data_IF_597339828543
#
_entry.id   IF_597339828543
#
_cell.length_a   1.000
_cell.length_b   1.000
_cell.length_c   1.000
_cell.angle_alpha   90.00
_cell.angle_beta   90.00
_cell.angle_gamma   90.00
#
_symmetry.space_group_name_H-M   'P 1'
#
loop_
_entity.id
_entity.type
_entity.pdbx_description
1 polymer ?
#
# COMPACT_ATOMS: atom_id res chain seq x y z
N UNK A 1 11.24 27.65 -20.51
CA UNK A 1 10.95 26.92 -18.55
C UNK A 1 11.31 25.82 -18.62
N UNK A 2 13.10 25.67 -18.00
CA UNK A 2 13.57 24.47 -17.72
C UNK A 2 13.15 23.81 -16.04
N UNK A 3 12.73 22.77 -15.96
CA UNK A 3 12.77 22.13 -14.97
C UNK A 3 13.85 20.86 -14.72
N UNK A 4 14.81 20.82 -13.45
CA UNK A 4 15.56 19.43 -13.21
C UNK A 4 14.76 19.06 -11.90
N UNK A 5 14.86 17.43 -12.34
CA UNK A 5 14.00 16.55 -11.05
C UNK A 5 14.99 15.80 -10.21
N UNK A 6 16.33 15.36 -10.95
CA UNK A 6 16.68 14.37 -10.73
C UNK A 6 18.57 14.41 -11.13
N UNK A 7 19.45 14.18 -10.27
CA UNK A 7 21.02 14.35 -10.45
C UNK A 7 21.27 13.48 -10.74
N UNK A 8 22.71 12.76 -10.59
CA UNK A 8 23.91 11.45 -10.48
C UNK A 8 25.12 12.08 -10.67
N UNK A 9 25.82 11.97 -9.69
CA UNK A 9 27.24 12.08 -9.81
C UNK A 9 27.94 11.12 -10.43
N UNK A 10 28.70 11.04 -11.84
CA UNK A 10 29.32 9.87 -12.71
C UNK A 10 30.63 10.05 -11.83
N UNK A 11 31.16 8.89 -12.30
CA UNK A 11 32.34 8.37 -11.44
C UNK A 11 33.86 9.30 -11.91
N UNK A 12 33.64 10.33 -12.50
CA UNK A 12 34.34 11.17 -13.08
C UNK A 12 34.50 12.26 -12.44
N UNK A 13 33.05 12.33 -11.57
CA UNK A 13 32.99 13.02 -10.43
C UNK A 13 32.05 14.47 -11.55
N UNK A 14 31.79 14.41 -12.59
CA UNK A 14 30.90 15.02 -13.68
C UNK A 14 29.57 14.77 -12.73
N UNK A 15 28.38 15.79 -12.66
CA UNK A 15 27.21 15.34 -12.83
C UNK A 15 26.46 16.05 -13.93
N UNK A 16 25.27 14.91 -14.09
CA UNK A 16 24.10 14.87 -14.89
C UNK A 16 22.86 15.20 -14.11
N UNK A 17 22.23 16.64 -14.92
CA UNK A 17 20.72 16.72 -14.90
C UNK A 17 20.02 16.33 -15.47
N UNK A 18 19.09 15.17 -15.05
CA UNK A 18 18.17 15.66 -16.22
C UNK A 18 16.49 16.17 -15.79
N UNK A 19 15.42 16.16 -16.86
CA UNK A 19 14.51 17.10 -16.38
C UNK A 19 13.50 16.84 -18.00
N UNK A 20 12.95 18.48 -17.83
CA UNK A 20 12.66 18.89 -18.90
C UNK A 20 12.86 20.54 -19.33
N UNK A 21 12.73 20.89 -20.69
CA UNK A 21 12.56 21.78 -21.49
C UNK A 21 11.43 22.16 -22.19
N UNK A 22 11.08 23.37 -21.90
CA UNK A 22 10.24 23.58 -22.90
C UNK A 22 10.74 24.07 -24.40
N UNK A 23 10.55 23.25 -25.67
CA UNK A 23 10.32 23.46 -26.80
C UNK A 23 9.42 23.83 -27.92
N UNK A 24 9.13 25.26 -27.78
CA UNK A 24 8.12 25.47 -28.81
C UNK A 24 7.04 25.47 -27.72
N UNK A 25 6.20 24.49 -28.12
CA UNK A 25 4.36 24.05 -28.13
C UNK A 25 4.78 22.92 -26.58
N UNK A 26 5.64 21.96 -26.70
CA UNK A 26 6.07 21.14 -25.96
C UNK A 26 7.14 20.83 -25.00
N UNK A 27 6.74 19.92 -23.98
CA UNK A 27 8.38 19.73 -22.74
C UNK A 27 9.30 18.36 -23.46
N UNK A 28 10.10 18.56 -23.69
CA UNK A 28 11.04 17.20 -24.03
C UNK A 28 12.02 17.27 -22.90
N UNK A 29 12.68 16.00 -23.19
CA UNK A 29 13.78 15.20 -22.05
C UNK A 29 14.62 16.43 -21.86
N UNK A 30 14.67 16.84 -21.02
CA UNK A 30 16.25 17.55 -21.12
C UNK A 30 17.47 17.42 -19.98
N UNK A 31 18.92 17.32 -20.35
CA UNK A 31 19.82 16.98 -19.85
C UNK A 31 20.57 18.05 -20.01
N UNK A 32 21.00 18.29 -18.79
CA UNK A 32 22.62 19.24 -18.43
C UNK A 32 24.26 18.40 -18.41
N UNK A 33 25.00 18.32 -18.98
CA UNK A 33 25.82 17.68 -18.01
C UNK A 33 27.26 18.98 -17.72
N UNK A 34 27.50 18.78 -16.29
CA UNK A 34 28.68 20.09 -15.79
C UNK A 34 29.66 18.88 -15.26
N UNK A 35 30.92 19.77 -15.36
CA UNK A 35 31.93 19.52 -14.98
C UNK A 35 32.36 19.19 -13.29
N UNK A 36 33.55 18.66 -12.50
CA UNK A 36 33.08 19.16 -11.00
C UNK A 36 33.34 20.56 -10.43
N UNK A 37 33.54 21.34 -11.48
CA UNK A 37 33.68 22.64 -11.33
C UNK A 37 32.88 23.66 -11.38
N UNK A 38 31.65 22.67 -11.89
CA UNK A 38 30.14 23.26 -11.97
C UNK A 38 30.03 24.26 -13.47
N UNK A 39 30.92 24.42 -14.37
CA UNK A 39 31.18 24.95 -15.70
C UNK A 39 30.40 23.58 -16.46
N UNK A 40 29.35 23.95 -17.47
CA UNK A 40 29.03 23.04 -18.90
C UNK A 40 30.00 22.29 -19.14
N UNK A 41 29.98 20.50 -19.95
CA UNK A 41 30.69 20.28 -20.34
C UNK A 41 30.47 19.85 -21.99
N UNK A 42 31.29 20.56 -22.25
CA UNK A 42 31.24 20.62 -23.91
C UNK A 42 31.07 19.10 -24.52
N UNK A 43 31.80 18.14 -23.97
CA UNK A 43 32.33 16.59 -24.60
C UNK A 43 30.65 16.24 -24.73
N UNK A 44 29.60 16.55 -23.77
CA UNK A 44 28.53 16.20 -24.16
C UNK A 44 27.17 16.74 -24.89
N UNK A 45 26.70 16.49 -25.63
CA UNK A 45 26.31 16.86 -26.93
C UNK A 45 26.47 18.55 -27.66
N UNK A 46 27.77 17.93 -27.92
CA UNK A 46 28.63 19.39 -28.36
C UNK A 46 28.71 20.88 -27.51
N UNK A 47 27.93 20.83 -26.63
CA UNK A 47 27.23 22.16 -25.92
C UNK A 47 27.17 21.67 -24.49
N UNK A 48 27.12 20.64 -24.13
CA UNK A 48 26.66 20.11 -22.53
C UNK A 48 25.24 20.37 -22.28
N UNK A 49 24.13 20.28 -23.49
CA UNK A 49 22.84 20.10 -22.97
C UNK A 49 22.33 19.31 -23.73
N UNK A 50 21.24 18.49 -23.92
CA UNK A 50 20.55 17.89 -23.96
C UNK A 50 19.15 18.10 -24.20
N UNK A 51 18.58 18.24 -25.43
CA UNK A 51 16.82 18.36 -25.43
C UNK A 51 16.11 17.28 -26.50
N UNK A 52 15.30 16.60 -26.00
CA UNK A 52 15.43 15.40 -26.90
C UNK A 52 13.52 14.51 -26.69
N UNK A 53 12.60 14.95 -27.80
CA UNK A 53 11.54 14.42 -27.84
C UNK A 53 11.50 13.26 -27.62
N UNK A 54 10.72 12.43 -26.99
CA UNK A 54 10.59 10.86 -26.62
C UNK A 54 9.49 10.43 -27.47
N UNK A 55 8.09 10.98 -26.93
CA UNK A 55 6.49 11.33 -27.57
C UNK A 55 6.18 12.30 -28.94
N UNK A 56 5.08 12.17 -28.74
CA UNK A 56 4.48 13.18 -29.83
C UNK A 56 3.87 14.64 -28.57
N UNK A 57 4.03 14.25 -27.89
CA UNK A 57 3.09 15.33 -26.76
C UNK A 57 4.60 15.99 -26.01
N UNK A 58 4.30 16.10 -24.35
CA UNK A 58 4.77 16.45 -23.72
C UNK A 58 5.73 15.09 -22.74
N UNK A 59 6.83 15.77 -22.80
CA UNK A 59 7.90 14.65 -22.25
C UNK A 59 8.45 15.27 -21.08
N UNK A 60 8.27 14.35 -19.92
CA UNK A 60 8.84 14.72 -18.56
C UNK A 60 10.46 13.64 -17.88
N UNK A 61 11.48 14.07 -17.88
CA UNK A 61 12.31 12.93 -17.09
C UNK A 61 12.69 13.59 -15.98
N UNK A 62 12.51 12.47 -15.02
CA UNK A 62 12.16 12.08 -13.82
C UNK A 62 13.30 11.78 -12.76
N UNK A 63 14.01 10.45 -13.38
CA UNK A 63 14.95 10.16 -12.50
C UNK A 63 15.96 9.61 -13.80
N UNK A 64 17.18 9.92 -13.51
CA UNK A 64 18.40 9.82 -13.97
C UNK A 64 19.84 8.74 -12.89
N UNK A 65 19.91 7.13 -13.75
CA UNK A 65 21.15 7.19 -13.48
C UNK A 65 21.96 6.79 -13.90
N UNK A 66 23.30 6.84 -13.94
CA UNK A 66 24.56 5.65 -14.51
C UNK A 66 24.51 4.63 -14.27
N UNK A 67 24.78 3.61 -15.73
CA UNK A 67 25.15 2.03 -15.30
C UNK A 67 26.35 1.66 -15.33
N UNK A 68 26.50 0.88 -14.84
CA UNK A 68 28.18 0.28 -14.70
C UNK A 68 28.90 0.56 -16.16
N UNK A 69 28.42 0.48 -17.24
CA UNK A 69 29.04 0.54 -18.49
C UNK A 69 29.59 2.12 -18.84
N UNK A 70 28.82 2.84 -18.31
CA UNK A 70 28.84 4.51 -18.10
C UNK A 70 28.28 5.00 -18.91
N UNK A 71 26.98 4.72 -19.59
CA UNK A 71 25.49 5.12 -20.09
C UNK A 71 24.73 5.67 -19.52
N UNK A 72 24.31 6.06 -19.70
CA UNK A 72 22.83 7.47 -18.93
C UNK A 72 21.90 6.33 -19.45
N UNK A 73 20.97 6.20 -18.32
CA UNK A 73 19.12 6.19 -18.48
C UNK A 73 18.62 7.07 -17.87
N UNK A 74 17.64 7.35 -18.59
CA UNK A 74 16.65 8.76 -18.12
C UNK A 74 15.42 7.83 -17.76
N UNK A 75 14.55 7.91 -17.02
CA UNK A 75 13.13 7.42 -16.87
C UNK A 75 12.12 8.18 -16.89
N UNK A 76 10.54 8.66 -17.01
CA UNK A 76 9.82 9.09 -16.93
C UNK A 76 8.41 9.18 -17.35
N UNK A 77 8.19 9.83 -17.93
CA UNK A 77 6.44 9.28 -19.34
C UNK A 77 6.69 10.72 -19.86
N UNK A 78 6.13 9.73 -21.24
CA UNK A 78 5.66 10.94 -22.43
C UNK A 78 4.27 10.76 -22.83
N UNK A 79 3.62 11.72 -23.24
CA UNK A 79 2.05 12.09 -24.10
C UNK A 79 2.20 11.70 -25.39
N UNK A 80 1.83 10.17 -25.80
CA UNK A 80 1.98 9.64 -27.00
C UNK A 80 0.82 10.59 -28.06
N UNK A 81 -0.09 11.12 -27.99
CA UNK A 81 -0.85 12.27 -28.68
C UNK A 81 -1.60 11.33 -29.58
N UNK A 82 -1.96 9.90 -29.27
CA UNK A 82 -3.27 9.06 -28.96
C UNK A 82 -4.29 9.22 -28.79
N UNK A 83 -4.48 10.08 -27.32
CA UNK A 83 -5.71 9.85 -26.57
C UNK A 83 -6.07 8.70 -25.74
N UNK A 84 -4.72 8.35 -25.44
CA UNK A 84 -4.24 7.02 -24.64
C UNK A 84 -3.97 7.52 -22.98
N UNK A 85 -3.56 8.85 -22.73
CA UNK A 85 -2.19 9.60 -22.02
C UNK A 85 -1.18 9.21 -21.96
N UNK A 86 -0.42 9.70 -21.03
CA UNK A 86 0.79 9.31 -20.96
C UNK A 86 1.13 7.98 -20.47
N UNK A 87 2.30 7.39 -21.16
CA UNK A 87 2.76 6.47 -20.76
C UNK A 87 4.48 6.36 -20.00
N UNK A 88 4.77 5.25 -19.44
CA UNK A 88 6.48 5.17 -18.93
C UNK A 88 7.17 5.21 -20.23
N UNK A 89 8.56 6.48 -20.19
CA UNK A 89 9.13 6.90 -21.38
C UNK A 89 10.83 6.29 -20.39
N UNK A 90 11.55 5.80 -21.86
CA UNK A 90 12.98 6.14 -21.36
C UNK A 90 13.51 6.22 -22.50
N UNK A 91 14.83 7.23 -21.82
CA UNK A 91 16.02 7.10 -22.98
C UNK A 91 17.14 6.23 -22.42
N UNK A 92 18.07 5.75 -23.79
CA UNK A 92 19.10 5.58 -22.59
C UNK A 92 20.28 6.09 -23.93
N UNK A 93 21.13 6.47 -23.20
CA UNK A 93 22.76 7.52 -24.01
C UNK A 93 24.08 7.37 -23.66
N UNK A 94 24.67 6.90 -24.74
CA UNK A 94 26.18 6.88 -24.86
C UNK A 94 26.65 7.79 -23.85
N UNK A 95 27.93 8.03 -23.27
CA UNK A 95 28.68 8.86 -22.28
C UNK A 95 29.09 9.76 -23.25
N UNK A 96 29.20 10.36 -24.46
CA UNK A 96 28.59 11.53 -25.36
C UNK A 96 27.09 12.29 -25.34
N UNK A 97 26.25 11.68 -24.83
CA UNK A 97 25.14 12.01 -24.88
C UNK A 97 24.27 11.69 -26.45
N UNK A 98 24.91 11.05 -27.42
CA UNK A 98 24.08 10.49 -28.18
C UNK A 98 23.36 9.41 -27.72
N UNK A 99 22.10 9.07 -28.39
CA UNK A 99 21.34 7.92 -28.25
C UNK A 99 22.16 6.86 -28.59
N UNK A 100 21.46 5.79 -27.49
CA UNK A 100 21.95 4.39 -27.78
C UNK A 100 20.91 3.40 -28.05
N UNK A 101 21.23 3.30 -30.17
CA UNK A 101 20.86 2.70 -30.79
C UNK A 101 19.97 1.50 -30.28
N UNK A 102 20.87 0.35 -29.48
CA UNK A 102 20.93 -0.81 -28.96
C UNK A 102 19.61 -0.83 -28.02
N UNK A 103 19.55 0.35 -27.58
CA UNK A 103 18.45 0.16 -26.37
C UNK A 103 16.86 0.68 -27.31
N UNK A 104 16.27 -0.39 -26.96
CA UNK A 104 14.70 -0.62 -27.25
C UNK A 104 14.52 0.14 -28.60
N UNK A 105 13.75 0.77 -29.30
CA UNK A 105 13.61 1.27 -30.83
C UNK A 105 14.90 3.05 -31.16
N UNK A 106 15.78 2.34 -31.32
CA UNK A 106 17.02 3.46 -31.53
C UNK A 106 16.76 4.72 -30.03
N UNK A 107 17.13 3.91 -28.93
CA UNK A 107 17.96 4.15 -28.05
C UNK A 107 16.76 5.04 -27.28
N UNK A 108 15.01 4.51 -27.36
CA UNK A 108 13.70 4.78 -26.82
C UNK A 108 12.77 4.32 -26.48
N UNK A 109 12.22 4.23 -25.37
CA UNK A 109 11.24 3.11 -25.04
C UNK A 109 9.69 4.00 -24.46
N UNK A 110 8.43 3.84 -25.07
CA UNK A 110 6.94 4.09 -24.77
C UNK A 110 6.42 3.11 -24.04
N UNK A 111 6.00 2.82 -23.28
CA UNK A 111 5.76 1.41 -22.60
C UNK A 111 4.58 1.65 -21.73
N UNK A 112 3.35 1.49 -22.13
CA UNK A 112 1.85 1.38 -21.68
C UNK A 112 1.92 0.60 -20.21
N UNK A 113 1.78 0.77 -19.01
CA UNK A 113 1.61 -0.12 -17.86
C UNK A 113 -0.09 -0.50 -17.76
N UNK A 114 -1.02 0.26 -17.04
CA UNK A 114 -2.67 0.48 -16.92
C UNK A 114 -3.09 0.94 -18.85
N UNK A 115 -4.40 0.99 -18.54
CA UNK A 115 -5.58 1.26 -19.19
C UNK A 115 -5.69 2.62 -20.00
N UNK A 116 -4.75 3.96 -19.11
CA UNK A 116 -5.05 5.34 -19.35
C UNK A 116 -3.52 5.73 -18.73
N UNK A 117 -3.37 6.68 -18.31
CA UNK A 117 -2.36 7.78 -17.98
C UNK A 117 -1.66 6.68 -17.19
N UNK A 118 0.15 6.59 -17.62
CA UNK A 118 1.49 6.12 -16.56
C UNK A 118 2.32 7.03 -16.49
N UNK A 119 2.79 7.12 -15.43
CA UNK A 119 4.08 8.32 -14.70
C UNK A 119 4.70 7.82 -14.22
N UNK A 120 5.80 7.13 -14.80
CA UNK A 120 7.35 6.84 -14.05
C UNK A 120 7.59 8.06 -12.90
N UNK A 121 8.13 7.77 -12.28
CA UNK A 121 8.54 8.50 -11.23
C UNK A 121 9.95 8.27 -10.65
N UNK A 122 10.40 7.07 -10.29
CA UNK A 122 12.09 6.40 -10.21
C UNK A 122 12.66 5.54 -10.74
N UNK A 123 13.44 5.19 -10.82
CA UNK A 123 14.25 4.13 -11.61
C UNK A 123 15.44 3.86 -10.78
N UNK A 124 15.95 2.41 -10.54
CA UNK A 124 17.36 2.14 -10.28
C UNK A 124 17.74 0.77 -11.10
N UNK A 125 18.97 0.58 -10.96
CA UNK A 125 19.81 -0.66 -11.79
C UNK A 125 20.23 -1.71 -10.95
N UNK A 126 19.54 -2.65 -11.32
CA UNK A 126 19.70 -4.19 -10.44
C UNK A 126 21.36 -4.81 -10.70
N UNK A 127 21.78 -5.29 -10.02
CA UNK A 127 23.04 -5.63 -9.48
C UNK A 127 23.26 -6.65 -10.79
N UNK A 128 22.25 -7.25 -11.43
CA UNK A 128 22.37 -8.35 -12.91
C UNK A 128 21.81 -7.35 -14.07
N UNK A 129 21.89 -5.63 -14.19
CA UNK A 129 22.31 -5.20 -14.84
C UNK A 129 20.76 -4.58 -15.49
N UNK A 130 19.64 -5.38 -15.13
CA UNK A 130 18.24 -5.13 -14.94
C UNK A 130 17.81 -3.82 -14.58
N UNK A 131 16.76 -3.29 -15.51
CA UNK A 131 16.41 -1.62 -14.75
C UNK A 131 15.25 -1.75 -14.25
N UNK A 132 14.50 -1.31 -12.96
CA UNK A 132 13.26 -1.57 -12.11
C UNK A 132 13.06 -0.14 -12.48
N UNK A 133 11.60 0.03 -13.28
CA UNK A 133 11.23 1.63 -13.16
C UNK A 133 9.88 1.66 -12.49
N UNK A 134 9.59 2.90 -11.19
CA UNK A 134 8.32 2.73 -10.47
C UNK A 134 7.67 3.85 -10.86
N UNK A 135 6.30 4.04 -10.43
CA UNK A 135 5.57 5.24 -10.86
C UNK A 135 3.96 4.73 -10.38
N UNK A 136 3.11 5.39 -11.15
CA UNK A 136 1.49 5.02 -10.96
C UNK A 136 0.90 4.77 -12.18
N UNK A 137 -0.08 4.39 -12.55
CA UNK A 137 -1.09 4.12 -13.65
C UNK A 137 -2.31 4.56 -13.24
N UNK A 138 -3.12 5.91 -13.91
CA UNK A 138 -4.07 5.66 -13.56
C UNK A 138 -5.23 4.99 -14.19
N UNK A 139 -6.03 4.29 -13.81
CA UNK A 139 -7.00 2.85 -14.43
C UNK A 139 -8.01 3.05 -13.17
N UNK A 140 -9.06 3.91 -12.92
CA UNK A 140 -10.09 4.04 -12.47
C UNK A 140 -10.09 4.57 -11.18
N UNK A 141 -8.70 4.72 -10.49
CA UNK A 141 -7.93 5.38 -9.13
C UNK A 141 -6.31 5.46 -9.82
N UNK A 142 -5.72 6.01 -9.42
CA UNK A 142 -3.83 5.99 -9.39
C UNK A 142 -3.64 4.66 -8.60
N UNK A 143 -3.01 3.52 -9.57
CA UNK A 143 -2.29 2.26 -8.69
C UNK A 143 -0.90 2.34 -8.83
N UNK A 144 0.00 1.93 -7.60
CA UNK A 144 1.53 1.86 -8.09
C UNK A 144 1.28 0.59 -9.17
N UNK A 145 2.87 1.19 -9.92
CA UNK A 145 2.55 0.54 -11.30
C UNK A 145 4.37 0.69 -11.35
N UNK A 146 5.15 -0.81 -11.63
CA UNK A 146 6.24 -0.91 -12.11
C UNK A 146 6.24 -1.75 -13.31
N UNK A 147 7.62 -1.56 -14.03
CA UNK A 147 8.16 -2.44 -14.93
C UNK A 147 9.63 -3.33 -14.49
N UNK A 148 10.15 -4.23 -14.91
CA UNK A 148 11.16 -4.43 -15.35
C UNK A 148 11.93 -4.78 -16.46
N UNK A 149 12.77 -4.10 -16.30
CA UNK A 149 13.37 -4.25 -18.44
C UNK A 149 14.76 -5.17 -17.94
N UNK A 150 15.51 -6.21 -19.56
CA UNK A 150 16.43 -6.52 -19.21
C UNK A 150 17.30 -5.01 -19.87
N UNK A 151 18.91 -5.15 -19.85
CA UNK A 151 19.73 -4.71 -20.38
C UNK A 151 19.76 -3.82 -21.17
N UNK A 152 18.63 -4.54 -22.34
CA UNK A 152 18.38 -4.09 -23.75
C UNK A 152 17.54 -3.20 -23.69
N UNK A 153 16.46 -3.48 -23.02
CA UNK A 153 15.43 -2.44 -22.77
C UNK A 153 14.10 -3.05 -22.82
N UNK A 154 14.02 -4.64 -23.06
CA UNK A 154 12.93 -5.47 -23.70
C UNK A 154 12.28 -5.78 -21.99
N UNK A 155 10.99 -5.91 -21.75
CA UNK A 155 10.28 -6.27 -20.66
C UNK A 155 10.84 -7.76 -20.24
N UNK A 156 11.24 -7.86 -18.88
CA UNK A 156 11.69 -9.01 -17.87
C UNK A 156 10.54 -9.78 -17.60
N UNK A 157 9.72 -10.72 -18.48
CA UNK A 157 8.74 -11.82 -18.28
C UNK A 157 8.56 -12.56 -16.80
N UNK A 158 9.78 -12.29 -16.24
CA UNK A 158 10.16 -13.21 -15.15
C UNK A 158 9.44 -12.66 -14.11
N UNK A 159 9.16 -11.19 -14.19
CA UNK A 159 8.75 -10.33 -13.37
C UNK A 159 7.23 -9.82 -13.68
N UNK A 160 6.15 -10.31 -12.17
CA UNK A 160 5.28 -9.73 -12.50
C UNK A 160 4.31 -10.33 -13.65
N UNK A 161 3.52 -9.76 -14.37
CA UNK A 161 2.51 -10.04 -15.66
C UNK A 161 3.61 -9.87 -16.95
N UNK A 162 4.18 -10.33 -17.05
CA UNK A 162 4.75 -9.90 -18.88
C UNK A 162 5.92 -8.91 -18.42
N UNK A 163 6.39 -8.91 -17.33
CA UNK A 163 7.51 -7.34 -16.99
C UNK A 163 6.73 -6.29 -16.27
N UNK A 164 5.71 -6.34 -15.59
CA UNK A 164 4.70 -5.14 -15.22
C UNK A 164 4.16 -5.72 -14.49
N UNK A 165 3.52 -4.56 -13.31
CA UNK A 165 2.81 -4.65 -11.72
C UNK A 165 2.25 -3.36 -12.35
N UNK A 166 0.93 -3.90 -11.38
CA UNK A 166 0.09 -2.83 -11.15
C UNK A 166 -0.42 -3.41 -9.86
N UNK A 167 -0.54 -2.55 -8.89
CA UNK A 167 -0.66 -3.05 -7.63
C UNK A 167 -1.41 -1.90 -6.66
N UNK A 168 -2.57 -2.58 -6.51
CA UNK A 168 -3.24 -1.28 -5.46
C UNK A 168 -3.40 -1.29 -4.10
N UNK A 169 -2.81 -0.18 -3.27
CA UNK A 169 -2.31 -0.17 -2.18
C UNK A 169 -3.63 0.09 -1.10
N UNK A 170 -4.18 1.21 -1.59
CA UNK A 170 -5.81 1.24 -0.48
C UNK A 170 -6.71 0.73 -1.30
N UNK A 171 -8.22 0.60 -0.58
CA UNK A 171 -9.55 0.22 -0.99
C UNK A 171 -9.47 0.73 -1.83
N UNK A 172 -10.94 0.06 -2.55
CA UNK A 172 -11.49 1.20 -3.30
C UNK A 172 -10.65 1.67 -4.50
N UNK A 173 -11.97 3.19 -4.87
CA UNK A 173 -10.96 4.16 -5.79
C UNK A 173 -10.31 4.64 -5.49
N UNK A 174 -9.09 4.28 -4.30
CA UNK A 174 -8.36 4.98 -3.76
C UNK A 174 -7.10 5.50 -4.80
N UNK A 175 -6.15 6.85 -4.57
CA UNK A 175 -5.52 7.36 -5.77
C UNK A 175 -4.52 6.82 -5.03
N UNK A 176 -3.11 6.01 -5.10
CA UNK A 176 -2.08 4.88 -4.50
C UNK A 176 -0.48 5.77 -5.63
N UNK A 177 -0.12 6.47 -4.89
CA UNK A 177 1.06 7.19 -5.98
C UNK A 177 2.48 6.58 -5.48
N UNK A 178 2.75 6.06 -6.18
CA UNK A 178 4.85 5.39 -6.07
C UNK A 178 5.49 6.48 -6.58
N UNK A 179 6.12 7.06 -5.49
CA UNK A 179 7.22 8.20 -5.39
C UNK A 179 8.53 7.55 -6.02
N UNK A 180 9.59 6.62 -5.02
CA UNK A 180 10.47 6.25 -5.11
C UNK A 180 10.65 4.65 -5.05
N UNK A 181 11.89 4.01 -5.36
CA UNK A 181 12.23 2.58 -5.32
C UNK A 181 13.53 2.01 -5.20
N UNK A 182 13.92 1.47 -4.30
CA UNK A 182 15.00 1.25 -3.84
C UNK A 182 15.29 -0.58 -3.60
N UNK A 183 16.49 -1.32 -3.95
CA UNK A 183 16.67 -2.65 -3.56
C UNK A 183 17.43 -3.17 -2.35
N UNK A 184 16.93 -3.58 -1.93
CA UNK A 184 17.68 -3.51 -0.60
C UNK A 184 18.77 -4.69 -0.78
N UNK A 185 19.51 -5.47 -0.01
CA UNK A 185 20.93 -6.59 -0.28
C UNK A 185 20.61 -7.89 -0.55
N UNK A 186 19.20 -8.43 0.27
CA UNK A 186 18.64 -9.91 -0.22
C UNK A 186 17.70 -9.21 -1.81
N UNK A 187 18.23 -8.68 -2.93
CA UNK A 187 16.97 -8.40 -3.70
C UNK A 187 15.81 -7.86 -4.05
N UNK A 188 15.14 -8.14 -3.23
CA UNK A 188 13.88 -7.52 -3.21
C UNK A 188 13.67 -5.75 -3.02
N UNK A 189 12.52 -5.67 -3.48
CA UNK A 189 12.26 -4.57 -4.18
C UNK A 189 11.34 -3.51 -2.67
N UNK A 190 11.88 -2.76 -2.54
CA UNK A 190 11.08 -1.39 -1.21
C UNK A 190 10.33 -0.24 -2.12
N UNK A 191 9.21 0.18 -2.44
CA UNK A 191 8.36 1.37 -2.93
C UNK A 191 7.64 1.41 -2.46
N UNK A 192 7.99 3.27 -1.87
CA UNK A 192 7.52 3.97 -0.81
C UNK A 192 6.45 5.10 -2.04
N UNK A 193 5.27 5.61 -1.06
CA UNK A 193 4.37 6.32 -2.55
C UNK A 193 3.41 7.13 -0.97
N UNK A 194 2.17 7.41 -1.78
CA UNK A 194 1.18 7.99 -0.74
C UNK A 194 -0.26 6.99 -1.32
N UNK A 195 -0.71 6.79 -0.45
CA UNK A 195 -2.37 6.59 -1.13
C UNK A 195 -3.36 7.54 0.10
N UNK A 196 -4.27 7.60 -1.03
CA UNK A 196 -5.46 8.86 -0.29
C UNK A 196 -6.90 7.85 -0.16
N UNK A 197 -7.28 7.36 0.80
CA UNK A 197 -8.50 7.17 1.23
C UNK A 197 -9.27 7.91 2.16
N UNK A 198 -9.67 9.54 1.39
CA UNK A 198 -10.23 10.33 2.80
C UNK A 198 -8.96 11.10 3.04
N UNK A 199 -7.94 11.04 3.93
CA UNK A 199 -6.65 11.36 4.15
C UNK A 199 -5.77 10.56 3.61
N UNK A 200 -4.84 11.54 3.07
CA UNK A 200 -3.50 11.30 2.49
C UNK A 200 -2.44 10.21 3.15
N UNK A 201 -2.01 9.06 3.00
CA UNK A 201 -1.31 8.76 3.72
C UNK A 201 -0.32 7.66 3.17
N UNK A 202 1.41 7.77 4.17
CA UNK A 202 2.40 7.12 3.41
C UNK A 202 2.00 5.55 3.54
N UNK A 203 2.62 5.11 2.05
CA UNK A 203 2.31 4.00 1.54
C UNK A 203 3.85 3.11 1.00
N UNK A 204 4.24 2.29 1.82
CA UNK A 204 5.05 1.44 1.86
C UNK A 204 4.77 -0.33 1.16
N UNK A 205 5.40 -0.74 -0.28
CA UNK A 205 5.26 -2.04 -0.11
C UNK A 205 6.61 -2.82 -0.21
N UNK A 206 6.85 -4.16 -0.42
CA UNK A 206 7.80 -4.56 -0.41
C UNK A 206 7.89 -6.12 -1.44
N UNK A 207 8.61 -6.10 -2.34
CA UNK A 207 8.34 -7.00 -3.30
C UNK A 207 9.73 -8.08 -3.52
N UNK A 208 9.35 -8.95 -3.50
CA UNK A 208 10.18 -10.45 -4.01
C UNK A 208 10.54 -10.10 -5.34
N UNK A 209 11.85 -10.92 -5.66
CA UNK A 209 12.63 -10.98 -6.81
C UNK A 209 12.16 -10.33 -8.27
N UNK A 210 10.70 -11.30 -8.09
CA UNK A 210 9.80 -12.10 -9.04
C UNK A 210 9.00 -11.30 -8.89
N UNK A 211 8.74 -10.14 -8.60
CA UNK A 211 7.50 -8.76 -8.43
C UNK A 211 6.36 -9.58 -7.52
N UNK A 212 6.37 -10.06 -6.90
CA UNK A 212 5.12 -10.89 -5.61
C UNK A 212 5.30 -9.99 -4.86
N UNK A 213 4.21 -9.52 -4.07
CA UNK A 213 4.27 -8.92 -2.27
C UNK A 213 4.88 -9.26 -1.91
N UNK A 214 5.90 -9.00 -1.13
CA UNK A 214 6.52 -9.67 -0.05
C UNK A 214 5.90 -9.91 1.29
N UNK A 215 4.88 -10.63 1.76
CA UNK A 215 4.21 -11.32 3.04
C UNK A 215 4.80 -10.93 4.67
N UNK A 216 6.32 -11.14 3.88
CA UNK A 216 6.94 -11.06 5.66
C UNK A 216 7.30 -9.88 6.01
N UNK A 217 6.69 -8.63 5.61
CA UNK A 217 6.52 -7.53 5.81
C UNK A 217 5.74 -7.20 6.83
N UNK A 218 6.00 -7.61 7.61
CA UNK A 218 4.84 -7.38 8.88
C UNK A 218 4.45 -5.92 9.14
N UNK A 219 5.09 -5.14 9.21
CA UNK A 219 5.09 -3.50 9.53
C UNK A 219 4.46 -2.55 8.87
N UNK A 220 4.00 -2.93 7.19
CA UNK A 220 3.97 -1.42 6.70
C UNK A 220 2.92 -1.54 5.49
N UNK A 221 3.07 -3.19 5.47
CA UNK A 221 1.41 -3.65 4.42
C UNK A 221 0.35 -3.73 5.19
N UNK A 222 -0.10 -2.80 6.00
CA UNK A 222 -1.92 -2.60 6.08
C UNK A 222 -2.45 -3.13 7.08
N UNK A 223 -2.29 -4.50 7.49
CA UNK A 223 -3.01 -4.45 8.95
C UNK A 223 -3.01 -3.79 9.96
N UNK A 224 -3.74 -2.99 10.03
CA UNK A 224 -3.74 -1.82 11.45
C UNK A 224 -4.95 -2.99 12.59
N UNK A 225 -4.89 -3.72 12.50
CA UNK A 225 -5.32 -4.40 14.06
C UNK A 225 -4.85 -4.13 15.03
N UNK A 226 -5.34 -3.26 15.79
CA UNK A 226 -5.37 -3.19 17.32
C UNK A 226 -5.32 -1.67 17.15
N UNK A 227 -5.22 -1.41 18.36
CA UNK A 227 -5.26 0.29 19.26
C UNK A 227 -6.21 0.36 20.47
N UNK A 228 -6.72 1.27 21.27
CA UNK A 228 -6.94 1.82 22.55
C UNK A 228 -8.39 1.84 22.22
N UNK A 229 -9.08 1.65 23.56
CA UNK A 229 -10.48 1.51 23.72
C UNK A 229 -11.04 2.21 24.94
N UNK A 230 -11.58 2.95 25.14
CA UNK A 230 -12.01 3.19 26.31
C UNK A 230 -14.03 2.41 26.81
N UNK A 231 -13.78 1.58 27.79
CA UNK A 231 -15.02 0.95 28.25
C UNK A 231 -15.65 1.33 29.35
N UNK A 232 -16.70 2.11 30.03
CA UNK A 232 -17.42 1.97 30.82
C UNK A 232 -17.97 1.16 31.73
N UNK A 233 -18.01 0.58 32.70
CA UNK A 233 -18.49 -0.58 33.36
C UNK A 233 -19.90 -0.75 33.51
N UNK A 234 -21.11 -1.32 32.83
CA UNK A 234 -22.55 -1.22 32.53
C UNK A 234 -22.77 0.08 31.61
N UNK A 235 -21.63 0.45 31.20
CA UNK A 235 -22.17 1.06 29.84
C UNK A 235 -22.42 0.26 28.61
N UNK A 236 -22.76 1.25 27.35
CA UNK A 236 -22.45 0.83 26.37
C UNK A 236 -21.21 0.04 25.73
N UNK A 237 -21.68 -1.03 24.61
CA UNK A 237 -20.75 -1.01 24.15
C UNK A 237 -19.44 0.14 23.44
N UNK A 238 -18.25 -0.57 23.22
CA UNK A 238 -17.43 0.27 22.55
C UNK A 238 -16.77 -0.32 21.39
N UNK A 239 -16.57 0.66 20.25
CA UNK A 239 -16.10 0.24 18.94
C UNK A 239 -14.43 0.17 19.12
N UNK A 240 -13.88 -1.02 19.16
CA UNK A 240 -12.62 -1.59 19.39
C UNK A 240 -11.75 -1.02 18.30
N UNK A 241 -11.42 -0.51 17.45
CA UNK A 241 -11.00 -0.21 15.92
C UNK A 241 -11.60 0.56 15.32
N UNK A 242 -11.79 1.98 14.90
CA UNK A 242 -12.68 2.44 14.07
C UNK A 242 -11.92 2.41 12.29
N UNK A 243 -10.43 2.59 13.15
CA UNK A 243 -9.74 2.82 11.38
C UNK A 243 -8.73 1.46 10.81
N UNK A 244 -9.31 0.18 11.53
CA UNK A 244 -8.91 -0.82 11.22
C UNK A 244 -8.31 -0.96 9.81
N UNK A 245 -7.69 -1.53 9.13
CA UNK A 245 -7.79 -2.43 8.01
C UNK A 245 -6.88 -3.82 7.97
N UNK A 246 -7.91 -5.00 7.69
CA UNK A 246 -7.50 -5.81 7.78
C UNK A 246 -6.95 -6.38 6.13
N UNK A 247 -5.79 -6.66 5.99
CA UNK A 247 -5.27 -6.55 4.84
C UNK A 247 -4.60 -8.05 4.31
N UNK A 248 -4.65 -8.49 3.23
CA UNK A 248 -3.79 -9.84 3.26
C UNK A 248 -3.23 -9.26 1.63
N UNK A 249 -2.10 -9.19 1.39
CA UNK A 249 -1.81 -8.67 -0.16
C UNK A 249 -1.71 -9.35 -0.82
N UNK A 250 -2.07 -10.60 -1.12
CA UNK A 250 -2.82 -11.73 -2.15
C UNK A 250 -4.21 -11.48 -2.66
N UNK A 251 -4.88 -11.55 -1.21
CA UNK A 251 -6.20 -11.66 -1.48
C UNK A 251 -6.78 -10.67 -1.96
N UNK A 252 -6.25 -9.15 -1.80
CA UNK A 252 -6.84 -8.08 -2.29
C UNK A 252 -6.61 -8.07 -3.89
N UNK A 253 -5.61 -9.02 -4.35
CA UNK A 253 -5.66 -8.64 -5.97
C UNK A 253 -6.72 -9.57 -6.52
N UNK A 254 -6.91 -10.59 -6.11
CA UNK A 254 -8.60 -11.10 -6.23
C UNK A 254 -9.31 -10.51 -6.73
N UNK A 255 -10.32 -11.23 -7.67
CA UNK A 255 -11.58 -10.68 -7.78
C UNK A 255 -11.57 -8.94 -8.53
N UNK A 256 -10.62 -8.90 -9.63
CA UNK A 256 -10.11 -7.66 -10.29
C UNK A 256 -9.55 -6.55 -9.35
N UNK A 257 -8.70 -6.85 -8.33
CA UNK A 257 -8.59 -6.02 -7.30
C UNK A 257 -9.41 -5.83 -6.23
N UNK A 258 -10.92 -6.07 -6.11
CA UNK A 258 -11.73 -5.87 -5.26
C UNK A 258 -11.25 -6.38 -3.62
N UNK A 259 -10.35 -7.84 -3.66
CA UNK A 259 -10.24 -9.18 -3.00
C UNK A 259 -11.26 -10.22 -3.19
N UNK A 260 -10.91 -11.04 -3.16
CA UNK A 260 -11.73 -12.03 -2.30
C UNK A 260 -11.13 -12.80 -1.35
N UNK A 261 -11.48 -12.72 0.11
CA UNK A 261 -11.40 -13.14 1.27
C UNK A 261 -11.96 -14.73 1.69
N UNK A 262 -12.32 -15.32 0.67
CA UNK A 262 -13.22 -16.75 0.98
C UNK A 262 -12.10 -17.42 1.59
N UNK A 263 -12.56 -18.24 2.91
CA UNK A 263 -11.48 -19.78 3.77
C UNK A 263 -10.82 -17.98 4.65
N UNK A 264 -10.74 -16.84 4.43
CA UNK A 264 -9.92 -15.91 5.51
C UNK A 264 -11.10 -16.55 6.86
N UNK A 265 -10.31 -15.93 8.25
CA UNK A 265 -11.07 -16.12 9.84
C UNK A 265 -10.02 -14.69 10.31
N UNK A 266 -11.35 -14.36 10.77
CA UNK A 266 -11.09 -13.02 12.19
C UNK A 266 -10.92 -13.78 13.28
N UNK A 267 -10.25 -13.47 14.23
CA UNK A 267 -10.60 -14.22 15.61
C UNK A 267 -9.96 -12.60 16.61
N UNK A 268 -11.13 -12.62 17.19
CA UNK A 268 -10.73 -11.76 18.72
C UNK A 268 -11.21 -12.64 19.96
N UNK A 269 -10.29 -12.19 21.24
CA UNK A 269 -10.26 -12.98 22.38
C UNK A 269 -9.38 -12.10 23.32
N UNK A 270 -9.46 -12.45 24.99
CA UNK A 270 -8.18 -11.94 25.69
C UNK A 270 -6.83 -12.62 25.20
N UNK A 271 -6.43 -11.69 25.80
CA UNK A 271 -5.10 -12.42 25.37
C UNK A 271 -4.57 -13.72 26.87
N UNK A 272 -4.08 -14.59 26.38
CA UNK A 272 -3.51 -15.68 26.80
C UNK A 272 -4.74 -16.96 27.21
N UNK A 273 -6.08 -16.25 27.61
CA UNK A 273 -7.25 -17.20 27.20
C UNK A 273 -8.16 -16.42 27.45
N UNK A 274 -9.33 -17.08 26.79
CA UNK A 274 -10.77 -16.44 26.61
C UNK A 274 -11.78 -15.72 27.68
N UNK A 275 -12.31 -15.12 28.18
CA UNK A 275 -12.87 -15.03 29.36
C UNK A 275 -14.17 -14.59 28.97
N UNK A 276 -15.27 -15.43 29.62
CA UNK A 276 -16.98 -15.13 29.24
C UNK A 276 -17.29 -13.80 29.47
N UNK A 277 -16.73 -13.40 30.11
CA UNK A 277 -17.61 -11.89 30.70
C UNK A 277 -16.94 -11.02 29.50
N UNK A 278 -16.44 -11.22 28.36
CA UNK A 278 -15.71 -10.41 27.58
C UNK A 278 -16.64 -10.81 26.29
N UNK A 279 -17.70 -9.46 25.74
CA UNK A 279 -19.19 -9.72 25.17
C UNK A 279 -18.39 -8.90 24.18
N UNK A 280 -18.41 -9.46 22.92
CA UNK A 280 -18.47 -8.53 21.82
C UNK A 280 -20.07 -8.18 21.08
N UNK A 281 -20.07 -7.64 20.17
CA UNK A 281 -20.95 -7.24 19.08
C UNK A 281 -20.64 -6.54 17.63
N UNK A 282 -21.25 -6.29 16.97
CA UNK A 282 -21.51 -6.06 15.51
C UNK A 282 -22.46 -5.20 15.56
N UNK A 283 -21.83 -3.68 15.67
CA UNK A 283 -22.44 -2.51 15.32
C UNK A 283 -23.05 -2.41 13.40
N UNK A 284 -24.47 -2.67 13.09
CA UNK A 284 -24.43 -2.40 12.07
C UNK A 284 -25.22 -1.11 11.68
N UNK A 285 -24.86 0.04 12.32
CA UNK A 285 -25.15 1.69 11.80
C UNK A 285 -24.13 1.41 11.38
N UNK A 286 -24.48 2.27 9.74
CA UNK A 286 -24.03 2.94 9.01
C UNK A 286 -22.86 1.84 8.21
N UNK A 287 -23.13 0.52 8.84
CA UNK A 287 -22.14 -0.52 7.95
C UNK A 287 -22.81 -1.13 6.65
N UNK A 288 -21.79 -1.63 5.89
CA UNK A 288 -21.88 -1.71 4.61
C UNK A 288 -22.54 -3.54 4.71
N UNK A 289 -22.96 -4.18 5.73
CA UNK A 289 -23.43 -5.60 6.19
C UNK A 289 -24.42 -5.09 7.12
N UNK A 290 -25.31 -6.46 7.07
CA UNK A 290 -26.26 -6.58 7.73
C UNK A 290 -25.98 -8.10 8.60
N UNK A 291 -26.78 -8.59 9.91
CA UNK A 291 -26.45 -9.28 10.33
C UNK A 291 -27.87 -10.34 10.55
N UNK A 292 -27.83 -11.18 10.09
CA UNK A 292 -28.68 -12.14 9.85
C UNK A 292 -28.86 -13.32 10.55
N UNK A 293 -28.87 -13.93 11.97
CA UNK A 293 -28.52 -14.77 12.98
C UNK A 293 -27.12 -15.00 13.03
N UNK A 294 -26.29 -16.09 12.45
CA UNK A 294 -25.04 -16.01 12.19
C UNK A 294 -24.78 -15.66 10.98
N UNK A 295 -24.84 -14.96 10.43
CA UNK A 295 -24.85 -14.61 8.83
C UNK A 295 -24.41 -12.99 8.98
N UNK A 296 -23.19 -12.86 8.43
CA UNK A 296 -23.01 -11.29 7.46
C UNK A 296 -23.16 -10.66 6.14
N UNK A 297 -24.82 -10.54 5.78
CA UNK A 297 -25.11 -10.39 4.70
C UNK A 297 -24.88 -8.85 3.70
N UNK A 298 -24.25 -8.72 2.50
CA UNK A 298 -24.46 -7.70 1.87
C UNK A 298 -25.31 -8.14 0.96
N UNK A 299 -26.31 -6.87 0.69
CA UNK A 299 -26.77 -6.28 -0.71
C UNK A 299 -28.73 -7.81 -0.36
N UNK A 300 -28.12 -8.00 1.48
CA UNK A 300 -29.56 -9.69 1.39
C UNK A 300 -28.46 -11.15 1.41
N UNK A 301 -27.29 -11.14 0.57
CA UNK A 301 -26.25 -12.31 0.44
C UNK A 301 -25.16 -12.63 1.36
N UNK A 302 -25.34 -13.39 1.65
CA UNK A 302 -24.02 -14.35 2.99
C UNK A 302 -22.70 -14.01 2.13
N UNK A 303 -21.72 -13.51 2.86
CA UNK A 303 -20.18 -12.90 2.56
C UNK A 303 -19.51 -13.50 3.59
N UNK A 304 -20.34 -13.76 4.84
CA UNK A 304 -19.70 -14.44 6.19
C UNK A 304 -20.32 -14.77 7.21
N UNK A 305 -19.62 -15.70 7.78
CA UNK A 305 -20.46 -16.26 9.18
C UNK A 305 -19.64 -16.29 10.44
N UNK A 306 -19.89 -15.79 11.65
CA UNK A 306 -19.62 -15.95 13.06
C UNK A 306 -20.32 -16.75 14.25
N UNK A 307 -19.26 -16.58 14.98
CA UNK A 307 -19.67 -17.43 16.46
C UNK A 307 -19.40 -16.35 17.70
N UNK A 308 -19.89 -15.95 18.32
CA UNK A 308 -19.67 -15.27 19.57
C UNK A 308 -19.63 -16.01 20.96
N UNK A 309 -18.97 -16.56 21.22
CA UNK A 309 -19.13 -17.18 22.17
C UNK A 309 -18.08 -17.68 23.30
N UNK A 310 -17.97 -17.46 24.72
CA UNK A 310 -16.81 -17.40 25.75
C UNK A 310 -16.10 -16.76 25.97
N UNK A 311 -16.13 -15.40 25.35
CA UNK A 311 -15.21 -14.23 25.23
C UNK A 311 -14.33 -14.56 24.08
N UNK A 312 -14.98 -15.00 23.06
CA UNK A 312 -13.96 -15.56 21.87
C UNK A 312 -15.01 -14.73 20.36
N UNK A 313 -14.82 -14.21 19.78
CA UNK A 313 -15.49 -13.85 18.25
C UNK A 313 -14.72 -14.53 17.33
N UNK A 314 -15.53 -15.09 16.61
CA UNK A 314 -14.49 -15.80 15.11
C UNK A 314 -15.75 -15.33 14.00
N UNK A 315 -14.56 -14.80 12.89
CA UNK A 315 -15.60 -14.80 11.69
C UNK A 315 -15.00 -15.60 10.85
N UNK A 316 -15.64 -15.91 10.05
CA UNK A 316 -14.99 -16.91 8.54
C UNK A 316 -15.77 -16.30 7.47
N UNK A 317 -14.98 -15.58 6.86
CA UNK A 317 -14.89 -15.12 5.44
C UNK A 317 -15.35 -16.18 4.39
N UNK A 318 -16.88 -15.82 3.05
CA UNK A 318 -16.78 -17.18 2.41
C UNK A 318 -17.29 -15.94 1.36
N UNK A 319 -16.96 -16.94 -0.32
CA UNK A 319 -17.82 -16.56 -1.26
C UNK A 319 -18.80 -16.92 -1.43
N UNK A 320 -19.56 -18.13 -1.31
CA UNK A 320 -20.67 -18.62 -1.48
C UNK A 320 -21.56 -17.92 -2.19
N UNK A 321 -22.11 -16.56 -1.85
CA UNK A 321 -23.47 -15.74 -2.47
C UNK A 321 -23.22 -14.75 -2.56
N UNK A 322 -22.37 -14.11 -1.76
CA UNK A 322 -21.54 -12.74 -2.01
C UNK A 322 -19.92 -13.02 -1.91
N UNK A 323 -19.06 -12.11 -2.46
CA UNK A 323 -17.87 -11.94 -2.30
C UNK A 323 -17.55 -11.28 -1.03
N UNK A 324 -16.62 -11.79 -0.57
CA UNK A 324 -16.01 -11.08 0.51
C UNK A 324 -15.33 -10.48 0.28
N UNK A 325 -15.48 -8.87 0.32
CA UNK A 325 -14.39 -8.14 -0.70
C UNK A 325 -13.39 -7.61 0.50
N UNK A 326 -12.39 -6.54 0.42
CA UNK A 326 -11.46 -6.27 1.38
C UNK A 326 -12.03 -5.38 1.67
N UNK A 327 -13.17 -4.42 1.23
CA UNK A 327 -13.86 -3.27 1.81
C UNK A 327 -15.14 -3.73 2.77
N UNK A 328 -15.92 -5.17 2.79
CA UNK A 328 -16.48 -5.61 3.50
C UNK A 328 -16.11 -6.19 4.63
N UNK A 329 -14.73 -7.24 4.52
CA UNK A 329 -13.97 -7.50 5.19
C UNK A 329 -13.38 -5.75 6.34
N UNK A 330 -12.69 -5.20 5.81
CA UNK A 330 -12.18 -3.75 6.47
C UNK A 330 -13.85 -3.32 7.23
N UNK A 331 -15.17 -3.08 6.89
CA UNK A 331 -16.22 -2.83 7.60
C UNK A 331 -16.69 -3.41 8.71
N UNK A 332 -16.51 -4.62 8.54
CA UNK A 332 -16.60 -5.78 9.51
C UNK A 332 -16.00 -5.52 10.70
N UNK A 333 -14.71 -5.42 10.54
CA UNK A 333 -13.72 -5.30 11.56
C UNK A 333 -13.86 -3.89 12.03
N UNK A 334 -13.99 -2.80 11.60
CA UNK A 334 -14.29 -1.43 12.21
C UNK A 334 -15.52 -1.54 13.01
N UNK A 335 -16.49 -2.12 12.81
CA UNK A 335 -17.92 -2.43 13.56
C UNK A 335 -17.69 -3.41 14.52
N UNK A 336 -16.56 -4.13 15.18
CA UNK A 336 -17.24 -5.04 16.10
C UNK A 336 -16.37 -4.09 17.69
N UNK A 337 -17.57 -4.16 18.61
CA UNK A 337 -17.62 -3.56 19.54
C UNK A 337 -17.42 -4.14 20.71
N UNK A 338 -17.32 -4.19 22.33
CA UNK A 338 -16.60 -4.67 23.34
C UNK A 338 -17.38 -3.95 24.45
N UNK A 339 -17.82 -4.93 25.11
CA UNK A 339 -18.55 -4.69 26.22
C UNK A 339 -18.04 -5.50 27.52
N UNK A 340 -17.90 -5.38 28.87
CA UNK A 340 -17.76 -6.27 29.57
C UNK A 340 -18.68 -6.68 30.65
N UNK A 341 -19.02 -7.71 30.96
CA UNK A 341 -20.53 -8.26 32.01
C UNK A 341 -19.43 -8.66 33.32
N UNK A 342 -18.62 -8.26 33.56
CA UNK A 342 -18.04 -8.65 35.10
C UNK A 342 -18.71 -7.30 36.35
N UNK A 343 -18.80 -7.72 37.17
CA UNK A 343 -19.25 -6.95 38.26
C UNK A 343 -18.19 -6.35 38.91
N UNK A 344 -16.78 -7.32 38.90
CA UNK A 344 -15.37 -6.35 38.90
C UNK A 344 -14.99 -6.53 38.43
N UNK A 345 -14.74 -5.75 37.16
CA UNK A 345 -13.67 -6.00 35.97
C UNK A 345 -12.37 -5.19 36.12
N UNK A 346 -11.04 -6.08 35.76
CA UNK A 346 -9.99 -5.26 35.97
C UNK A 346 -9.66 -4.32 35.21
N UNK A 347 -9.17 -3.37 35.96
CA UNK A 347 -8.58 -2.10 35.14
C UNK A 347 -8.63 -1.37 33.72
N UNK A 348 -7.77 -3.02 32.77
CA UNK A 348 -7.69 -3.27 31.41
C UNK A 348 -7.84 -4.91 31.33
N UNK A 349 -8.22 -4.71 29.78
CA UNK A 349 -7.63 -6.24 29.10
C UNK A 349 -6.75 -5.59 28.19
N UNK A 350 -6.25 -6.45 27.20
CA UNK A 350 -5.63 -6.98 26.44
C UNK A 350 -6.29 -7.76 25.27
N UNK A 351 -7.27 -7.62 24.12
CA UNK A 351 -8.02 -8.48 23.21
C UNK A 351 -6.74 -8.61 21.51
N UNK A 352 -6.70 -10.04 21.84
CA UNK A 352 -5.40 -9.99 20.90
C UNK A 352 -6.68 -10.13 19.13
N UNK A 353 -6.21 -9.74 18.28
CA UNK A 353 -6.61 -9.83 16.99
C UNK A 353 -5.89 -10.94 16.11
N UNK A 354 -6.06 -11.93 15.27
CA UNK A 354 -5.74 -12.94 14.51
C UNK A 354 -6.51 -12.68 13.44
N UNK A 355 -6.02 -12.62 11.78
CA UNK A 355 -6.72 -12.47 10.77
C UNK A 355 -6.02 -13.94 10.31
N UNK A 356 -6.33 -14.64 9.75
CA UNK A 356 -5.58 -15.72 9.15
C UNK A 356 -6.08 -15.95 7.69
N UNK A 357 -5.21 -16.21 6.55
CA UNK A 357 -5.73 -16.08 5.39
C UNK A 357 -6.48 -16.85 4.72
N UNK A 358 -6.27 -18.11 5.57
CA UNK A 358 -6.80 -19.55 5.03
C UNK A 358 -6.40 -20.06 3.99
N UNK A 359 -5.28 -19.75 3.62
CA UNK A 359 -4.54 -20.54 1.92
C UNK A 359 -4.39 -22.07 2.68
N UNK A 360 -4.90 -22.53 1.08
CA UNK A 360 -4.71 -24.15 1.03
C UNK A 360 -3.99 -24.28 -0.01
N UNK A 361 -3.28 -23.27 -0.87
CA UNK A 361 -2.62 -23.23 -2.27
C UNK A 361 -3.20 -22.88 -3.27
N UNK A 362 -4.32 -22.62 -3.08
CA UNK A 362 -5.31 -22.05 -4.51
C UNK A 362 -4.53 -20.66 -4.18
N UNK A 363 -3.93 -19.95 -3.62
CA UNK A 363 -3.80 -18.16 -3.47
C UNK A 363 -2.22 -18.00 -3.25
N UNK A 364 -1.05 -18.92 -4.03
CA UNK A 364 -0.03 -18.90 -3.55
C UNK A 364 0.60 -20.18 -3.51
N UNK A 365 1.99 -20.52 -3.47
CA UNK A 365 3.13 -20.78 -2.95
C UNK A 365 3.18 -20.72 -0.91
N UNK A 366 2.66 -21.66 -0.81
CA UNK A 366 2.46 -21.58 1.24
C UNK A 366 1.43 -21.91 1.57
N UNK A 367 2.03 -22.17 3.27
CA UNK A 367 0.87 -22.61 4.03
C UNK A 367 -0.33 -21.13 4.50
N UNK A 368 -0.85 -21.53 5.03
CA UNK A 368 -2.05 -20.25 5.59
C UNK A 368 -0.85 -19.31 6.53
N UNK A 369 -0.84 -17.97 6.36
CA UNK A 369 -0.92 -17.05 7.16
C UNK A 369 -1.37 -16.43 7.92
N UNK A 370 -0.38 -15.53 8.97
CA UNK A 370 -1.77 -14.83 9.97
C UNK A 370 -0.96 -13.03 10.29
N UNK A 371 -1.93 -12.32 10.40
CA UNK A 371 -1.68 -11.00 10.66
C UNK A 371 -1.88 -10.80 11.91
N UNK A 372 -1.38 -10.18 13.02
CA UNK A 372 -1.60 -9.85 14.43
C UNK A 372 -2.11 -8.65 14.72
N UNK A 373 -2.47 -8.38 15.91
CA UNK A 373 -2.75 -7.25 16.16
C UNK A 373 -3.17 -7.11 17.66
N UNK A 374 -3.22 -5.85 18.46
CA UNK A 374 -3.92 -6.07 19.96
C UNK A 374 -4.57 -4.55 20.61
N UNK A 375 -5.94 -4.90 21.04
CA UNK A 375 -6.35 -3.72 21.18
C UNK A 375 -6.61 -4.20 22.93
N UNK A 376 -5.90 -2.47 23.27
CA UNK A 376 -6.01 -2.40 24.85
C UNK A 376 -6.96 -1.89 25.05
N UNK A 377 -7.98 -2.15 25.82
CA UNK A 377 -9.64 -1.37 26.45
C UNK A 377 -9.40 -1.29 28.27
N UNK A 378 -8.98 -0.27 28.08
CA UNK A 378 -9.53 0.66 29.45
C UNK A 378 -10.58 0.68 29.88
N UNK A 379 -10.81 0.05 31.58
CA UNK A 379 -12.21 -0.07 31.43
C UNK A 379 -12.53 0.80 32.81
N UNK A 380 -12.97 1.75 32.99
CA UNK A 380 -13.50 2.88 34.02
C UNK A 380 -14.43 1.99 34.98
N UNK A 381 -14.50 2.00 36.06
CA UNK A 381 -15.82 1.62 37.40
C UNK A 381 -16.49 2.62 37.22
N UNK A 382 -17.88 2.15 36.84
CA UNK A 382 -18.89 3.10 37.15
C UNK A 382 -18.78 3.63 38.37
N UNK A 383 -19.53 5.01 38.59
CA UNK A 383 -19.40 5.69 39.09
C UNK A 383 -20.81 5.59 40.41
N UNK A 384 -19.97 4.82 41.49
CA UNK A 384 -20.74 4.14 42.17
C UNK A 384 -21.46 5.18 43.39
N UNK A 385 -23.08 5.64 43.72
CA UNK A 385 -23.17 6.20 44.72
C UNK A 385 -22.29 6.53 46.20
N UNK A 386 -22.31 7.35 46.73
CA UNK A 386 -21.56 7.36 48.10
C UNK A 386 -22.44 6.54 49.04
N UNK A 387 -21.88 5.79 49.34
CA UNK A 387 -22.34 5.03 50.71
C UNK A 387 -22.21 4.98 52.07
N UNK A 388 -23.09 5.72 53.02
CA UNK A 388 -22.77 6.43 54.21
C UNK A 388 -22.60 5.15 54.71
N UNK A 389 -21.19 4.61 55.08
CA UNK A 389 -21.16 3.53 55.94
C UNK A 389 -20.90 4.40 57.30
N UNK A 390 -21.67 3.52 58.47
CA UNK A 390 -20.99 4.52 59.98
C UNK A 390 -22.12 5.74 60.64
N UNK A 391 -23.26 5.58 60.36
CA UNK A 391 -24.07 6.63 61.03
C UNK A 391 -24.16 5.53 62.17
N UNK A 392 -23.88 5.68 63.89
CA UNK A 392 -24.32 5.25 64.99
C UNK A 392 -25.79 5.56 64.93
N UNK A 393 -26.65 4.16 64.72
CA UNK A 393 -27.92 4.32 64.87
C UNK A 393 -28.12 4.44 66.73
N UNK A 394 -27.82 5.10 66.93
CA UNK A 394 -28.36 5.99 68.95
C UNK A 394 -29.18 7.39 68.66
N UNK A 395 -30.53 6.68 69.08
CA UNK A 395 -31.52 8.14 69.28
C UNK A 395 -30.53 8.85 70.00
N UNK A 396 -30.93 10.29 69.39
CA UNK A 396 -30.67 11.54 70.80
C UNK A 396 -32.03 11.67 71.39
N UNK A 397 -32.05 11.41 72.24
CA UNK A 397 -33.29 12.06 73.20
C UNK A 397 -32.85 13.36 73.82
N UNK A 398 -33.39 14.35 72.96
CA UNK A 398 -33.55 15.67 73.66
C UNK A 398 -34.12 15.81 74.85
N UNK A 399 -33.30 16.04 75.80
CA UNK A 399 -34.15 16.69 77.15
C UNK A 399 -34.86 17.92 77.01
#
# INVERSE_FOLDING_TARGET
NDNGFSVVQQSDGKLVVAGYSINGSNRDFSLIRLNADGSLDSSFDADGKLMLPVGTGNDYGLSVIQQSNGKLVVAGYSDNGSGSGSDFSLIRLNSNGSLDTSFGTGGKLLIPVGSSSDFAQSMIQQSDDKLVVAGYSENGGADFSLIRLDANGGLDTSFGTGGKLLIPVGVGSSSDTAFSVTQQSDGKLVVVGSSSHGDTDFSLIRLNTDGTLDSSLTGFAGSTLGGTATFTQGGSAVTLDADVKAVDPQLVLLNSGSGNYAGATLRLARTGAANAQDVFSLNTTDAQFTVSGSNLQSGGQTFATFTNTGGTLAISFTSSAATATQALVNDVARHIEYSNSSGTPPASVTLDWVLNDGNTGSQGTGGALTATGSTIVTITPANAAPTLNGLPVTPQTVE
#
